data_IF_690639271458
#
_entry.id   IF_690639271458
#
_cell.length_a   1.000
_cell.length_b   1.000
_cell.length_c   1.000
_cell.angle_alpha   90.00
_cell.angle_beta   90.00
_cell.angle_gamma   90.00
#
_symmetry.space_group_name_H-M   'P 1'
#
loop_
_entity.id
_entity.type
_entity.pdbx_description
1 polymer ?
#
# COMPACT_ATOMS: atom_id res chain seq x y z
N UNK A 1 16.45 13.75 6.65
CA UNK A 1 16.02 12.97 5.17
C UNK A 1 16.91 13.52 4.12
N UNK A 2 17.35 14.94 3.87
CA UNK A 2 17.88 15.10 2.32
C UNK A 2 19.44 14.62 2.11
N UNK A 3 19.64 14.20 2.63
CA UNK A 3 20.78 13.22 2.47
C UNK A 3 20.53 11.83 1.98
N UNK A 4 20.00 11.18 2.73
CA UNK A 4 19.66 9.89 2.46
C UNK A 4 18.31 9.52 1.07
N UNK A 5 17.94 10.63 1.02
CA UNK A 5 17.05 10.80 -0.36
C UNK A 5 18.09 10.99 -1.93
N UNK A 6 19.25 11.33 -1.59
CA UNK A 6 19.79 11.55 -2.29
C UNK A 6 20.93 10.47 -2.89
N UNK A 7 21.62 9.76 -1.70
CA UNK A 7 22.17 8.73 -1.82
C UNK A 7 21.10 7.62 -2.44
N UNK A 8 19.63 7.46 -2.33
CA UNK A 8 18.90 6.81 -3.16
C UNK A 8 18.68 6.72 -4.35
N UNK A 9 18.72 8.20 -4.54
CA UNK A 9 18.78 8.31 -6.16
C UNK A 9 20.34 8.29 -6.91
N UNK A 10 21.17 8.59 -6.53
CA UNK A 10 22.56 8.11 -6.86
C UNK A 10 22.62 6.63 -6.78
N UNK A 11 22.00 5.56 -6.16
CA UNK A 11 22.02 4.41 -5.84
C UNK A 11 21.10 3.80 -7.37
N UNK A 12 20.22 5.11 -7.86
CA UNK A 12 19.62 4.22 -9.61
C UNK A 12 18.31 4.30 -9.03
N UNK A 13 17.86 4.16 -7.97
CA UNK A 13 16.49 3.96 -7.83
C UNK A 13 15.13 5.07 -7.97
N UNK A 14 14.41 4.83 -8.69
CA UNK A 14 13.59 6.22 -9.82
C UNK A 14 12.51 7.18 -9.07
N UNK A 15 12.17 6.14 -7.70
CA UNK A 15 11.24 6.65 -6.72
C UNK A 15 11.32 6.00 -5.36
N UNK A 16 10.29 6.65 -4.43
CA UNK A 16 10.30 6.25 -3.22
C UNK A 16 9.01 6.14 -2.80
N UNK A 17 8.27 5.15 -1.33
CA UNK A 17 7.32 5.12 -0.76
C UNK A 17 7.68 5.11 0.81
N UNK A 18 6.87 5.58 1.38
CA UNK A 18 6.84 5.82 2.72
C UNK A 18 6.69 4.17 3.42
N UNK A 19 7.72 3.39 3.42
CA UNK A 19 7.41 2.35 4.07
C UNK A 19 8.42 1.87 4.70
N UNK A 20 8.65 1.69 6.18
CA UNK A 20 7.41 1.48 7.10
C UNK A 20 6.61 2.58 7.36
N UNK A 21 5.71 2.82 7.76
CA UNK A 21 4.71 3.28 7.68
C UNK A 21 3.88 3.40 9.20
N UNK A 22 3.81 4.26 10.04
CA UNK A 22 2.80 4.35 11.12
C UNK A 22 1.26 4.72 10.56
N UNK A 23 1.03 4.73 9.45
CA UNK A 23 -0.45 4.55 8.73
C UNK A 23 -1.26 3.26 9.16
N UNK A 24 -0.83 2.42 9.31
CA UNK A 24 -0.34 1.07 9.54
C UNK A 24 -0.79 1.03 10.86
N UNK A 25 -0.45 1.79 11.93
CA UNK A 25 -0.41 1.85 13.76
C UNK A 25 -1.50 2.57 14.16
N UNK A 26 -2.38 1.75 14.94
CA UNK A 26 -3.85 2.68 15.95
C UNK A 26 -3.44 2.58 17.11
N UNK A 27 -4.76 2.67 17.66
CA UNK A 27 -4.53 3.11 18.95
C UNK A 27 -4.04 3.67 20.08
N UNK A 28 -3.57 3.68 20.97
CA UNK A 28 -2.66 4.31 21.94
C UNK A 28 -1.22 4.80 21.75
N UNK A 29 -0.69 3.49 21.23
CA UNK A 29 0.00 3.33 20.44
C UNK A 29 0.51 4.47 19.02
N UNK A 30 -0.47 4.54 18.57
CA UNK A 30 -0.37 5.57 17.43
C UNK A 30 -0.12 6.98 17.86
N UNK A 31 -1.34 6.89 19.32
CA UNK A 31 -1.30 8.23 19.55
C UNK A 31 0.00 9.08 20.38
N UNK A 32 0.43 8.18 20.86
CA UNK A 32 2.33 7.95 21.72
C UNK A 32 3.61 8.30 20.44
N UNK A 33 2.93 7.67 19.32
CA UNK A 33 4.40 8.28 18.26
C UNK A 33 4.10 9.47 17.72
N UNK A 34 2.93 9.76 17.71
CA UNK A 34 2.50 11.31 16.81
C UNK A 34 3.05 12.35 17.91
N UNK A 35 2.53 12.01 19.01
CA UNK A 35 3.07 13.01 20.18
C UNK A 35 4.39 13.37 20.52
N UNK A 36 5.42 12.30 20.44
CA UNK A 36 7.03 11.72 20.58
C UNK A 36 7.69 12.70 19.05
N UNK A 37 6.91 12.85 18.04
CA UNK A 37 7.86 13.52 16.93
C UNK A 37 8.06 12.04 15.96
N UNK A 38 7.41 10.98 15.13
CA UNK A 38 7.29 9.54 14.76
C UNK A 38 6.21 9.39 14.20
N UNK A 39 5.34 10.61 13.78
CA UNK A 39 4.27 11.39 13.19
C UNK A 39 3.94 11.14 11.70
N UNK A 40 2.82 11.09 10.97
CA UNK A 40 2.79 10.61 9.83
C UNK A 40 3.03 11.99 8.99
N UNK A 41 3.04 13.32 9.97
CA UNK A 41 3.99 14.95 8.77
C UNK A 41 4.74 14.78 8.78
N UNK A 42 5.85 13.50 9.37
CA UNK A 42 7.43 13.41 9.30
C UNK A 42 7.50 12.66 7.43
N UNK A 43 6.36 11.34 7.44
CA UNK A 43 6.47 10.82 6.09
C UNK A 43 5.92 11.85 5.33
N UNK A 44 4.91 12.84 4.98
CA UNK A 44 4.49 13.38 4.40
C UNK A 44 6.04 14.91 4.12
N UNK A 45 6.35 15.26 4.81
CA UNK A 45 7.67 15.98 4.41
C UNK A 45 8.57 15.22 3.74
N UNK A 46 9.03 13.70 4.08
CA UNK A 46 10.29 12.98 3.24
C UNK A 46 9.66 13.30 1.83
N UNK A 47 8.32 12.42 1.47
CA UNK A 47 7.88 12.45 0.08
C UNK A 47 7.48 13.98 -0.53
N UNK A 48 7.28 15.17 0.60
CA UNK A 48 7.63 16.79 -0.40
C UNK A 48 9.22 16.97 -0.79
N UNK A 49 9.79 15.98 -0.09
CA UNK A 49 11.60 16.27 -0.40
C UNK A 49 12.03 15.74 -1.22
N UNK A 50 11.16 14.53 -1.03
CA UNK A 50 11.57 13.36 -2.27
C UNK A 50 11.47 14.25 -3.99
N UNK A 51 9.72 14.64 -4.11
CA UNK A 51 9.45 14.69 -4.84
C UNK A 51 10.36 16.48 -5.58
N UNK A 52 10.68 16.99 -4.66
CA UNK A 52 11.45 18.35 -4.67
C UNK A 52 13.28 18.21 -5.19
N UNK A 53 13.35 16.79 -5.23
CA UNK A 53 14.24 15.54 -5.72
C UNK A 53 14.05 15.07 -7.33
N UNK A 54 13.43 15.28 -7.59
CA UNK A 54 13.12 14.73 -8.88
C UNK A 54 12.62 13.24 -8.75
N UNK A 55 12.09 12.81 -7.59
CA UNK A 55 12.34 11.71 -7.36
C UNK A 55 10.98 10.49 -7.75
N UNK A 56 10.12 9.68 -8.18
CA UNK A 56 9.23 9.82 -8.24
C UNK A 56 8.66 9.26 -7.05
N UNK A 57 7.16 9.54 -6.74
CA UNK A 57 6.46 9.76 -4.94
C UNK A 57 4.92 8.51 -5.40
N UNK A 58 4.99 7.46 -4.70
CA UNK A 58 4.41 6.39 -4.80
C UNK A 58 3.45 6.60 -3.25
N UNK A 59 3.86 7.30 -1.93
CA UNK A 59 3.19 7.04 -0.71
C UNK A 59 1.72 6.18 -0.67
N UNK A 60 1.83 5.65 0.41
CA UNK A 60 0.75 5.04 0.67
C UNK A 60 -0.27 6.04 1.49
N UNK A 61 -1.40 6.29 1.76
CA UNK A 61 -2.50 7.12 2.10
C UNK A 61 -3.48 6.24 3.07
N UNK A 62 -4.10 6.43 4.00
CA UNK A 62 -5.20 6.29 5.18
C UNK A 62 -6.33 6.63 5.19
N UNK A 63 -6.04 8.17 5.17
CA UNK A 63 -7.30 8.40 5.85
C UNK A 63 -7.30 9.95 4.46
N UNK A 64 -8.67 10.49 4.14
CA UNK A 64 -8.80 11.70 3.12
C UNK A 64 -8.01 12.70 3.74
N UNK A 65 -7.31 13.01 5.22
CA UNK A 65 -6.66 13.99 5.53
C UNK A 65 -5.00 14.01 4.82
N UNK A 66 -4.49 12.42 4.79
CA UNK A 66 -3.52 12.18 4.39
C UNK A 66 -3.18 12.56 2.90
N UNK A 67 -4.51 11.76 2.08
CA UNK A 67 -4.34 11.62 0.93
C UNK A 67 -4.40 13.47 0.35
N UNK A 68 -4.69 14.32 1.09
CA UNK A 68 -4.66 15.70 0.81
C UNK A 68 -3.23 16.26 0.90
N UNK A 69 -3.16 16.63 1.93
CA UNK A 69 -1.60 16.03 2.98
C UNK A 69 -0.09 15.75 1.73
N UNK A 70 -0.32 14.43 1.38
CA UNK A 70 0.51 13.60 -0.14
C UNK A 70 0.23 14.21 -1.26
N UNK A 71 -0.98 14.90 -1.76
CA UNK A 71 -0.77 15.73 -3.13
C UNK A 71 -0.36 16.59 -2.68
N UNK A 72 -0.39 17.45 -1.69
CA UNK A 72 -0.15 18.70 -1.16
C UNK A 72 1.63 18.63 -1.27
N UNK A 73 1.81 17.25 -0.63
CA UNK A 73 3.26 17.48 -0.64
C UNK A 73 3.97 17.05 -2.12
N UNK A 74 2.89 16.91 -3.07
CA UNK A 74 3.70 17.00 -4.32
C UNK A 74 3.77 15.10 -4.99
N UNK A 75 3.15 14.25 -4.33
CA UNK A 75 2.91 13.06 -4.71
C UNK A 75 2.82 12.83 -6.21
N UNK A 76 3.45 11.77 -6.74
CA UNK A 76 2.68 11.47 -8.04
C UNK A 76 1.79 10.31 -8.04
N UNK A 77 1.70 9.40 -7.23
CA UNK A 77 0.89 9.16 -6.91
C UNK A 77 0.17 8.51 -5.21
N UNK A 78 -0.93 8.38 -5.36
CA UNK A 78 -1.44 7.79 -3.80
C UNK A 78 -1.76 6.41 -4.18
N UNK A 79 -1.21 5.18 -2.86
CA UNK A 79 -1.20 4.52 -2.83
C UNK A 79 -2.66 4.33 -1.50
N UNK A 80 -3.84 3.90 -1.76
CA UNK A 80 -4.46 3.70 -0.90
C UNK A 80 -5.03 2.63 -0.27
N UNK A 81 -4.40 2.77 1.09
CA UNK A 81 -4.08 1.40 1.77
C UNK A 81 -5.23 1.01 2.97
N UNK A 82 -6.11 -0.33 2.33
CA UNK A 82 -7.06 -0.60 3.27
C UNK A 82 -6.85 -1.41 4.33
N UNK A 83 -5.48 -1.50 4.99
CA UNK A 83 -4.64 -1.99 6.09
C UNK A 83 -3.94 -3.51 5.52
N UNK A 84 -3.78 -4.48 6.23
CA UNK A 84 -3.22 -5.76 6.41
C UNK A 84 -3.99 -6.94 5.47
N UNK A 85 -3.10 -7.36 4.17
CA UNK A 85 -3.96 -8.03 3.12
C UNK A 85 -5.32 -9.23 4.12
N UNK A 86 -6.01 -9.39 3.60
CA UNK A 86 -6.52 -10.76 4.51
C UNK A 86 -6.35 -12.20 4.26
N UNK A 87 -5.96 -12.54 3.37
CA UNK A 87 -5.65 -13.51 3.09
C UNK A 87 -4.31 -14.35 3.31
N UNK A 88 -4.16 -15.86 3.41
CA UNK A 88 -2.69 -16.38 3.41
C UNK A 88 -3.52 -16.76 5.19
N UNK A 89 -2.06 -17.44 5.02
CA UNK A 89 -1.84 -17.97 6.93
C UNK A 89 -1.58 -17.07 7.55
N UNK A 90 -1.72 -16.02 7.62
CA UNK A 90 -0.92 -14.87 8.67
C UNK A 90 -1.77 -13.27 8.49
N UNK A 91 -2.73 -13.90 7.47
CA UNK A 91 -3.45 -12.80 7.37
C UNK A 91 -4.90 -11.70 8.21
N UNK A 92 -4.82 -10.52 8.07
CA UNK A 92 -5.86 -9.94 9.54
C UNK A 92 -7.21 -11.19 9.68
N UNK A 93 -7.77 -10.81 10.93
CA UNK A 93 -8.97 -11.45 11.27
C UNK A 93 -10.34 -10.80 11.15
N UNK A 94 -9.97 -9.49 10.88
CA UNK A 94 -11.27 -8.39 11.05
C UNK A 94 -11.14 -7.89 9.51
N UNK A 95 -11.56 -8.48 8.72
CA UNK A 95 -11.83 -8.28 7.15
C UNK A 95 -12.59 -7.29 6.94
N UNK A 96 -12.38 -5.98 6.48
CA UNK A 96 -13.26 -4.73 5.85
C UNK A 96 -13.96 -5.64 4.36
N UNK A 97 -15.12 -5.09 4.43
CA UNK A 97 -15.58 -6.07 3.29
C UNK A 97 -14.88 -5.47 1.66
N UNK A 98 -15.17 -5.99 0.26
CA UNK A 98 -14.35 -5.51 -0.63
C UNK A 98 -15.33 -4.18 -1.23
N UNK A 99 -16.50 -4.01 -0.79
CA UNK A 99 -17.26 -2.46 -1.05
C UNK A 99 -17.44 -2.04 -0.03
N UNK A 100 -16.94 -1.95 1.49
CA UNK A 100 -16.25 -0.88 2.08
C UNK A 100 -14.68 -0.37 1.84
N UNK A 101 -14.12 -1.32 1.25
CA UNK A 101 -12.75 -1.19 0.58
C UNK A 101 -12.87 0.03 -0.49
N UNK A 102 -13.83 -0.20 -1.95
CA UNK A 102 -13.68 0.03 -2.74
C UNK A 102 -14.64 1.91 -2.36
N UNK A 103 -15.43 1.68 -1.37
CA UNK A 103 -15.94 2.89 -0.84
C UNK A 103 -14.89 4.26 -0.49
N UNK A 104 -13.98 3.36 0.37
CA UNK A 104 -13.10 4.04 0.97
C UNK A 104 -11.86 4.59 0.03
N UNK A 105 -11.40 3.39 -1.32
CA UNK A 105 -10.32 4.12 -2.09
C UNK A 105 -11.01 5.08 -2.58
N UNK A 106 -12.12 4.98 -3.00
CA UNK A 106 -13.19 5.83 -4.00
C UNK A 106 -12.90 7.34 -3.34
N UNK A 107 -13.01 7.68 -1.90
CA UNK A 107 -12.85 9.11 -1.39
C UNK A 107 -11.48 9.29 -0.79
N UNK A 108 -10.58 8.21 -1.02
CA UNK A 108 -9.05 8.65 -0.59
C UNK A 108 -8.75 9.33 -2.25
N UNK A 109 -9.34 8.30 -3.17
CA UNK A 109 -8.85 9.39 -4.82
C UNK A 109 -9.33 10.46 -5.01
N UNK A 110 -10.99 10.77 -4.20
CA UNK A 110 -11.56 12.04 -4.21
C UNK A 110 -11.10 12.90 -3.97
N UNK A 111 -10.65 12.75 -2.28
CA UNK A 111 -9.90 13.51 -1.53
C UNK A 111 -8.04 13.51 -1.80
N UNK A 112 -7.45 13.12 -2.45
CA UNK A 112 -6.04 13.96 -3.18
C UNK A 112 -6.12 15.05 -4.27
N UNK A 113 -7.65 14.36 -5.06
CA UNK A 113 -7.65 15.01 -6.25
C UNK A 113 -8.32 16.07 -6.47
N UNK A 114 -8.49 16.61 -4.91
CA UNK A 114 -9.27 18.06 -5.04
C UNK A 114 -8.04 18.75 -4.65
N UNK A 115 -6.91 18.41 -4.50
CA UNK A 115 -5.51 19.24 -4.47
C UNK A 115 -5.11 18.82 -5.60
N UNK A 116 -4.74 17.64 -6.20
CA UNK A 116 -4.08 17.71 -7.43
C UNK A 116 -4.96 17.25 -8.55
N UNK A 117 -5.95 17.64 -9.62
CA UNK A 117 -6.76 16.68 -9.94
C UNK A 117 -5.84 16.01 -11.08
N UNK A 118 -4.65 16.05 -11.59
CA UNK A 118 -3.53 15.14 -11.91
C UNK A 118 -3.34 14.08 -11.44
N UNK A 119 -3.37 13.59 -10.13
CA UNK A 119 -2.87 12.74 -9.14
C UNK A 119 -3.27 11.35 -9.97
N UNK A 120 -2.42 10.41 -9.55
CA UNK A 120 -2.72 8.68 -9.92
C UNK A 120 -3.42 8.26 -8.80
N UNK A 121 -3.85 7.12 -9.38
CA UNK A 121 -4.48 6.72 -7.35
C UNK A 121 -4.51 4.93 -7.81
N UNK A 122 -4.25 4.51 -7.32
CA UNK A 122 -3.88 2.68 -7.31
C UNK A 122 -4.16 2.21 -5.62
N UNK A 123 -4.87 1.29 -5.46
CA UNK A 123 -5.45 0.12 -4.63
C UNK A 123 -4.51 -0.80 -4.00
N UNK A 124 -4.60 -0.71 -2.32
CA UNK A 124 -3.82 -1.76 -1.94
C UNK A 124 -3.99 -2.05 -0.64
N UNK A 125 -3.80 -3.49 -0.40
CA UNK A 125 -4.21 -4.07 1.20
C UNK A 125 -5.66 -4.57 1.27
N UNK A 126 -5.87 -4.68 2.33
CA UNK A 126 -7.33 -5.39 2.96
C UNK A 126 -7.64 -6.48 2.06
N UNK A 127 -9.05 -6.73 1.88
CA UNK A 127 -9.70 -7.49 0.90
C UNK A 127 -9.18 -7.39 -0.57
N UNK A 128 -8.16 -6.25 -1.08
CA UNK A 128 -7.61 -6.70 -2.34
C UNK A 128 -6.38 -7.55 -2.54
N UNK A 129 -6.36 -8.51 -2.64
CA UNK A 129 -5.56 -9.64 -2.41
C UNK A 129 -5.55 -10.53 -3.61
N UNK A 130 -6.30 -11.33 -3.97
CA UNK A 130 -6.01 -11.76 -5.36
C UNK A 130 -6.56 -11.39 -6.50
N UNK A 131 -6.16 -11.93 -7.61
CA UNK A 131 -7.10 -11.33 -8.88
C UNK A 131 -8.70 -10.97 -9.51
N UNK A 132 -9.44 -12.41 -8.48
CA UNK A 132 -10.81 -12.04 -9.01
C UNK A 132 -11.24 -10.56 -7.84
N UNK A 133 -10.65 -10.78 -6.83
CA UNK A 133 -11.30 -9.52 -5.85
C UNK A 133 -10.63 -8.07 -6.31
N UNK A 134 -9.33 -8.22 -6.59
CA UNK A 134 -9.10 -7.15 -7.77
C UNK A 134 -9.33 -6.42 -8.40
N UNK A 135 -10.20 -7.36 -9.30
CA UNK A 135 -10.96 -7.33 -11.06
C UNK A 135 -12.21 -6.84 -10.75
N UNK A 136 -13.03 -7.53 -9.89
CA UNK A 136 -14.24 -6.77 -9.50
C UNK A 136 -14.31 -5.62 -8.75
N UNK A 137 -13.11 -5.35 -7.87
CA UNK A 137 -13.00 -3.80 -7.04
C UNK A 137 -12.57 -2.94 -8.68
N UNK A 138 -11.60 -3.00 -9.48
CA UNK A 138 -11.58 -2.42 -10.38
C UNK A 138 -12.04 -1.62 -11.44
N UNK A 139 -13.26 -2.57 -11.99
CA UNK A 139 -14.51 -2.56 -12.36
C UNK A 139 -15.15 -1.24 -11.96
N UNK A 140 -15.52 -1.58 -10.33
CA UNK A 140 -16.27 -0.57 -9.51
C UNK A 140 -15.84 0.95 -9.67
N UNK A 141 -14.53 1.28 -9.89
CA UNK A 141 -13.41 2.05 -9.41
C UNK A 141 -12.69 2.64 -10.90
N UNK A 142 -13.86 3.25 -11.70
CA UNK A 142 -13.14 3.58 -13.29
C UNK A 142 -11.95 4.72 -12.97
N UNK A 143 -11.85 5.63 -12.17
CA UNK A 143 -11.19 6.47 -11.66
C UNK A 143 -9.85 5.67 -10.98
N UNK A 144 -9.84 4.89 -10.46
CA UNK A 144 -8.81 4.55 -9.66
C UNK A 144 -7.44 3.53 -11.16
N UNK A 145 -6.59 3.68 -11.02
CA UNK A 145 -5.38 3.33 -12.36
C UNK A 145 -5.28 1.81 -12.48
N UNK A 146 -5.14 1.17 -11.02
CA UNK A 146 -4.70 0.21 -10.52
C UNK A 146 -4.16 -0.40 -9.24
N UNK A 147 -3.42 -1.15 -9.37
CA UNK A 147 -3.49 -2.01 -8.09
C UNK A 147 -1.97 -2.09 -7.75
N UNK A 148 -1.34 -1.98 -6.33
CA UNK A 148 -0.05 -2.12 -5.52
C UNK A 148 -0.34 -3.44 -4.72
N UNK A 149 0.16 -4.45 -5.50
CA UNK A 149 0.29 -6.07 -5.10
C UNK A 149 2.07 -6.24 -4.03
N UNK A 150 1.95 -6.87 -3.28
CA UNK A 150 2.86 -7.19 -2.60
C UNK A 150 2.83 -8.79 -1.92
N UNK A 151 2.23 -8.72 -0.81
CA UNK A 151 1.83 -10.41 -0.40
C UNK A 151 1.31 -10.80 -1.45
N UNK A 152 0.24 -10.36 -2.40
CA UNK A 152 -0.44 -11.02 -3.69
C UNK A 152 0.42 -11.83 -4.39
N UNK A 153 1.69 -10.61 -4.78
CA UNK A 153 2.87 -11.31 -5.81
C UNK A 153 3.26 -12.72 -5.75
N UNK A 154 4.36 -12.51 -4.59
CA UNK A 154 4.85 -12.74 -4.19
C UNK A 154 5.05 -14.14 -3.00
N UNK A 155 3.91 -13.63 -2.36
CA UNK A 155 4.01 -14.20 -0.63
C UNK A 155 2.85 -15.20 -1.09
N UNK A 156 1.41 -14.95 -1.36
CA UNK A 156 0.65 -15.97 -1.60
C UNK A 156 0.94 -17.21 -2.57
N UNK A 157 1.39 -16.59 -3.85
CA UNK A 157 1.71 -17.90 -4.89
C UNK A 157 3.06 -18.71 -4.36
N UNK A 158 3.79 -18.21 -3.72
CA UNK A 158 4.82 -19.17 -3.35
C UNK A 158 4.65 -20.14 -2.35
N UNK A 159 3.84 -19.42 -1.18
CA UNK A 159 3.31 -20.79 -0.08
C UNK A 159 2.22 -21.73 -0.80
N UNK A 160 1.19 -21.14 -1.69
CA UNK A 160 0.68 -22.20 -2.45
C UNK A 160 1.55 -23.77 -3.02
N UNK A 161 2.45 -22.53 -4.20
CA UNK A 161 3.23 -23.73 -5.14
C UNK A 161 4.31 -24.74 -4.24
N UNK A 162 5.27 -24.27 -3.34
CA UNK A 162 5.87 -24.47 -2.33
C UNK A 162 5.32 -25.78 -1.60
N UNK A 163 4.01 -25.88 -1.10
CA UNK A 163 3.36 -26.36 0.07
C UNK A 163 2.80 -27.43 -0.75
N UNK A 164 2.31 -27.04 -2.16
CA UNK A 164 1.73 -27.94 -3.04
C UNK A 164 2.49 -29.16 -3.69
N UNK A 165 4.04 -28.84 -3.97
CA UNK A 165 4.95 -29.68 -4.61
C UNK A 165 5.24 -30.30 -3.14
N UNK A 166 5.79 -30.19 -2.10
CA UNK A 166 6.10 -30.90 -0.66
C UNK A 166 4.91 -32.05 -0.80
N UNK A 167 3.55 -31.62 -0.68
CA UNK A 167 2.59 -32.72 -0.41
C UNK A 167 2.44 -34.06 -1.31
N UNK A 168 2.90 -33.13 -2.63
CA UNK A 168 2.91 -33.62 -3.74
C UNK A 168 3.71 -34.98 -3.61
N UNK A 169 5.25 -34.86 -3.16
CA UNK A 169 6.30 -35.52 -3.39
C UNK A 169 6.32 -36.72 -2.18
N UNK A 170 5.60 -36.03 -1.01
CA UNK A 170 4.82 -36.81 0.49
C UNK A 170 3.71 -37.57 -0.05
N UNK A 171 2.84 -37.75 -1.03
CA UNK A 171 2.12 -38.70 -1.48
C UNK A 171 2.72 -39.88 -2.21
N UNK A 172 3.94 -39.92 -2.56
CA UNK A 172 4.06 -41.00 -3.43
C UNK A 172 4.15 -42.40 -2.46
N UNK A 173 4.09 -43.15 -3.23
CA UNK A 173 4.36 -44.47 -2.55
C UNK A 173 5.95 -45.18 -3.02
N UNK A 174 6.13 -45.75 -1.51
CA UNK A 174 7.62 -46.19 -1.98
C UNK A 174 7.10 -47.37 -2.22
N UNK A 175 8.18 -48.20 -2.88
CA UNK A 175 8.36 -49.65 -3.57
C UNK A 175 7.92 -50.69 -2.02
N UNK A 176 6.87 -51.40 -1.67
CA UNK A 176 6.95 -51.94 -0.35
C UNK A 176 5.73 -52.90 -1.06
#
# INVERSE_FOLDING_TARGET
MPVFLRQLKEMGFSGVQNFPTVGLIDGQLRVDLEATGMGYDKEVEMIRLAHELDLFTSPYVFTEEEARAMAQAGADMLVAHMGLTASGTIGAQHAMSLDDAIERVLALAAAGRQVNPDVLVICHGGPLDEPDNVGVALQKMPQVQGFFGASSIERLPTERAITGQVRDFKALALAG
#
